data_IF_094057193712
#
_entry.id   IF_094057193712
#
_cell.length_a   1.000
_cell.length_b   1.000
_cell.length_c   1.000
_cell.angle_alpha   90.00
_cell.angle_beta   90.00
_cell.angle_gamma   90.00
#
_symmetry.space_group_name_H-M   'P 1'
#
loop_
_entity.id
_entity.type
_entity.pdbx_description
1 polymer ?
#
# COMPACT_ATOMS: atom_id res chain seq x y z
N UNK A 1 -15.16 2.29 1.44
CA UNK A 1 -15.14 3.68 0.86
C UNK A 1 -13.90 3.84 -0.11
N UNK A 2 -14.37 4.15 -1.63
CA UNK A 2 -13.44 4.24 -2.43
C UNK A 2 -12.74 5.50 -2.64
N UNK A 3 -11.18 5.50 -2.96
CA UNK A 3 -10.41 6.68 -2.89
C UNK A 3 -10.85 7.90 -4.56
N UNK A 4 -11.96 8.71 -3.70
CA UNK A 4 -12.43 9.74 -4.40
C UNK A 4 -12.00 10.38 -5.85
N UNK A 5 -10.56 10.81 -5.82
CA UNK A 5 -9.79 10.90 -6.81
C UNK A 5 -9.07 9.93 -7.62
N UNK A 6 -9.91 8.89 -7.66
CA UNK A 6 -9.74 7.48 -8.65
C UNK A 6 -10.14 8.18 -9.92
N UNK A 7 -11.20 8.94 -10.03
CA UNK A 7 -12.01 8.92 -11.18
C UNK A 7 -11.32 10.28 -11.39
N UNK A 8 -11.56 10.68 -11.05
CA UNK A 8 -10.93 12.68 -11.19
C UNK A 8 -9.21 12.28 -11.92
N UNK A 9 -8.58 11.44 -10.90
CA UNK A 9 -7.01 11.19 -11.79
C UNK A 9 -6.63 10.81 -13.11
N UNK A 10 -7.59 9.29 -13.30
CA UNK A 10 -7.94 8.86 -14.65
C UNK A 10 -8.34 10.07 -15.98
N UNK A 11 -9.23 10.87 -15.25
CA UNK A 11 -9.98 11.49 -16.32
C UNK A 11 -8.90 12.65 -16.81
N UNK A 12 -8.37 12.91 -15.47
CA UNK A 12 -7.43 14.51 -15.53
C UNK A 12 -6.24 13.65 -16.93
N UNK A 13 -6.03 12.42 -16.43
CA UNK A 13 -4.71 11.98 -17.18
C UNK A 13 -4.80 12.00 -18.67
N UNK A 14 -6.08 12.04 -19.35
CA UNK A 14 -6.44 11.38 -20.54
C UNK A 14 -6.84 12.68 -21.19
N UNK A 15 -7.16 13.56 -19.98
CA UNK A 15 -7.46 15.14 -21.08
C UNK A 15 -5.90 15.66 -21.18
N UNK A 16 -4.83 15.58 -20.13
CA UNK A 16 -3.76 16.21 -20.37
C UNK A 16 -2.95 15.40 -21.95
N UNK A 17 -2.96 14.34 -21.57
CA UNK A 17 -2.41 13.32 -23.01
C UNK A 17 -2.97 14.25 -24.18
N UNK A 18 -4.41 14.50 -24.41
CA UNK A 18 -5.07 15.06 -25.48
C UNK A 18 -4.63 16.69 -25.45
N UNK A 19 -5.03 17.29 -24.43
CA UNK A 19 -4.22 18.88 -24.45
C UNK A 19 -2.85 18.82 -25.19
N UNK A 20 -1.84 18.04 -24.51
CA UNK A 20 -0.51 18.27 -24.90
C UNK A 20 -0.36 17.66 -26.44
N UNK A 21 -0.98 16.78 -26.49
CA UNK A 21 -1.06 16.12 -28.08
C UNK A 21 -1.73 17.20 -29.03
N UNK A 22 -2.64 17.93 -28.78
CA UNK A 22 -3.20 19.52 -29.50
C UNK A 22 -2.13 20.33 -29.63
N UNK A 23 -1.35 21.21 -28.10
CA UNK A 23 -0.58 21.57 -28.20
C UNK A 23 0.67 21.43 -28.98
N UNK A 24 1.19 20.03 -28.90
CA UNK A 24 2.40 19.88 -29.82
C UNK A 24 2.39 19.75 -31.22
N UNK A 25 0.63 19.48 -31.56
CA UNK A 25 0.60 19.75 -33.17
C UNK A 25 0.56 20.68 -33.67
N UNK A 26 -0.03 21.85 -33.03
CA UNK A 26 -0.27 23.07 -33.11
C UNK A 26 0.99 23.89 -32.78
N UNK A 27 2.01 24.02 -32.52
CA UNK A 27 3.42 23.97 -32.47
C UNK A 27 4.10 23.37 -33.18
N UNK A 28 4.19 21.99 -33.90
CA UNK A 28 4.46 21.67 -35.19
C UNK A 28 3.99 22.25 -36.39
N UNK A 29 3.18 22.45 -36.47
CA UNK A 29 2.38 23.07 -37.57
C UNK A 29 2.65 24.77 -37.85
N UNK A 30 2.33 25.41 -36.70
CA UNK A 30 3.37 26.51 -36.50
C UNK A 30 5.12 26.88 -37.01
N UNK A 31 5.10 25.61 -36.80
CA UNK A 31 7.35 25.59 -37.20
C UNK A 31 7.12 25.40 -38.40
N UNK A 32 6.31 24.76 -38.81
CA UNK A 32 6.21 24.40 -40.26
C UNK A 32 6.03 25.69 -41.13
N UNK A 33 5.30 26.10 -40.63
CA UNK A 33 3.91 27.68 -41.80
C UNK A 33 5.43 28.52 -41.25
N UNK A 34 6.02 28.61 -40.33
CA UNK A 34 7.32 29.69 -40.34
C UNK A 34 7.97 29.24 -41.54
N UNK A 35 8.79 28.14 -41.47
CA UNK A 35 10.04 27.69 -42.12
C UNK A 35 8.73 28.25 -43.87
N UNK A 36 8.08 28.01 -44.12
CA UNK A 36 7.53 27.88 -45.70
C UNK A 36 7.18 29.54 -45.41
N UNK A 37 6.85 30.41 -44.47
CA UNK A 37 6.61 31.69 -45.21
C UNK A 37 8.22 32.33 -45.98
N UNK A 38 8.00 32.04 -46.89
CA UNK A 38 9.32 32.55 -48.21
C UNK A 38 9.19 34.29 -48.40
N UNK A 39 8.41 34.81 -47.73
CA UNK A 39 7.98 36.12 -48.23
C UNK A 39 8.75 37.41 -47.55
N UNK A 40 9.71 36.78 -46.64
CA UNK A 40 10.62 37.93 -45.67
C UNK A 40 11.77 37.38 -45.29
N UNK A 41 12.31 36.20 -45.60
CA UNK A 41 13.64 35.91 -45.79
C UNK A 41 14.15 34.98 -46.90
N UNK A 42 15.57 35.13 -47.57
CA UNK A 42 16.25 33.92 -48.20
C UNK A 42 16.64 32.76 -47.52
N UNK A 43 16.79 33.01 -46.46
CA UNK A 43 17.79 31.99 -46.02
C UNK A 43 16.87 30.32 -45.53
N UNK A 44 17.74 29.23 -46.20
CA UNK A 44 17.45 27.74 -45.96
C UNK A 44 17.70 27.90 -44.54
N UNK A 45 18.47 28.63 -43.52
CA UNK A 45 18.46 28.11 -41.93
C UNK A 45 17.27 27.75 -41.35
N UNK A 46 16.24 28.93 -41.68
CA UNK A 46 14.87 28.53 -40.80
C UNK A 46 14.12 27.13 -40.87
N UNK A 47 14.05 26.43 -42.15
CA UNK A 47 13.56 25.02 -42.67
C UNK A 47 14.37 24.17 -41.79
N UNK A 48 15.86 24.46 -41.42
CA UNK A 48 16.88 23.93 -40.55
C UNK A 48 16.42 23.51 -39.56
N UNK A 49 16.02 24.97 -38.34
CA UNK A 49 15.69 25.16 -37.25
C UNK A 49 14.10 24.34 -36.97
N UNK A 50 13.55 24.61 -38.06
CA UNK A 50 12.12 24.37 -37.85
C UNK A 50 12.35 22.21 -37.81
N UNK A 51 13.15 21.36 -38.86
CA UNK A 51 13.21 20.39 -38.94
C UNK A 51 13.86 20.26 -37.64
N UNK A 52 14.99 20.51 -36.96
CA UNK A 52 15.76 20.19 -35.88
C UNK A 52 14.90 19.93 -34.40
N UNK A 53 14.11 21.72 -34.07
CA UNK A 53 13.21 21.45 -33.00
C UNK A 53 12.03 20.43 -33.00
N UNK A 54 11.36 20.07 -34.42
CA UNK A 54 9.99 18.79 -34.56
C UNK A 54 11.43 17.68 -34.15
N UNK A 55 12.37 17.43 -34.79
CA UNK A 55 12.73 16.50 -34.39
C UNK A 55 13.20 16.14 -32.90
N UNK A 56 13.40 17.29 -32.13
CA UNK A 56 13.70 17.05 -30.84
C UNK A 56 12.96 16.70 -30.35
N UNK A 57 11.48 17.22 -30.22
CA UNK A 57 10.30 16.79 -29.55
C UNK A 57 9.76 15.86 -30.21
N UNK A 58 10.45 14.75 -31.33
CA UNK A 58 9.79 13.75 -31.71
C UNK A 58 10.82 12.97 -30.75
N UNK A 59 12.14 13.16 -30.67
CA UNK A 59 12.68 11.95 -30.15
C UNK A 59 12.59 12.20 -28.59
N UNK A 60 12.06 13.00 -28.22
CA UNK A 60 12.04 13.47 -26.96
C UNK A 60 10.79 12.48 -26.50
N UNK A 61 9.87 12.58 -27.09
CA UNK A 61 8.83 11.52 -27.10
C UNK A 61 8.30 10.02 -27.09
N UNK A 62 9.63 9.44 -28.01
CA UNK A 62 9.43 8.24 -28.49
C UNK A 62 11.12 7.64 -27.77
N UNK A 63 11.84 8.39 -27.06
CA UNK A 63 13.02 7.91 -26.23
C UNK A 63 12.58 7.96 -24.84
N UNK A 64 11.81 9.31 -24.00
CA UNK A 64 11.31 9.31 -22.84
C UNK A 64 11.06 7.88 -21.87
N UNK A 65 10.87 6.72 -22.41
CA UNK A 65 10.35 5.52 -21.76
C UNK A 65 11.73 4.96 -21.44
N UNK A 66 12.93 5.02 -22.37
CA UNK A 66 13.89 5.00 -22.01
C UNK A 66 14.61 5.08 -20.76
N UNK A 67 14.13 6.51 -20.49
CA UNK A 67 14.88 7.34 -19.51
C UNK A 67 13.93 7.03 -18.29
N UNK A 68 13.31 6.55 -18.36
CA UNK A 68 12.44 6.07 -17.29
C UNK A 68 12.48 5.08 -16.65
N UNK A 69 12.95 4.08 -15.37
CA UNK A 69 13.10 3.12 -14.80
C UNK A 69 11.63 2.68 -14.61
N UNK A 70 11.21 1.59 -15.44
CA UNK A 70 10.08 0.94 -14.56
C UNK A 70 9.09 1.34 -15.60
N UNK A 71 9.07 2.00 -17.07
CA UNK A 71 8.03 2.69 -17.34
C UNK A 71 7.03 1.50 -18.60
N UNK A 72 5.96 1.67 -18.29
CA UNK A 72 4.71 2.16 -17.69
C UNK A 72 4.99 2.02 -16.47
N UNK A 73 4.63 2.81 -15.01
CA UNK A 73 4.77 2.81 -13.71
C UNK A 73 3.31 2.27 -13.15
N UNK A 74 3.35 1.20 -13.22
CA UNK A 74 1.79 0.84 -12.87
C UNK A 74 1.38 0.25 -11.74
N UNK A 75 2.21 0.22 -10.63
CA UNK A 75 2.03 -0.23 -9.19
C UNK A 75 1.32 -1.01 -8.65
N UNK A 76 1.27 -2.44 -9.90
CA UNK A 76 0.74 -3.17 -9.33
C UNK A 76 1.53 -4.08 -8.39
N UNK A 77 1.02 -4.74 -7.53
CA UNK A 77 1.26 -5.80 -6.43
C UNK A 77 1.35 -7.07 -7.06
N UNK A 78 2.71 -7.69 -6.80
CA UNK A 78 2.35 -9.06 -6.94
C UNK A 78 2.29 -10.40 -5.65
N UNK A 79 1.36 -10.85 -5.56
CA UNK A 79 0.85 -10.90 -4.36
C UNK A 79 2.12 -12.53 -4.04
N UNK A 80 3.02 -12.21 -3.04
CA UNK A 80 4.19 -13.63 -2.87
C UNK A 80 3.98 -14.74 -2.39
N UNK A 81 2.76 -14.00 -1.17
CA UNK A 81 2.58 -14.96 -0.55
C UNK A 81 1.64 -16.37 -0.58
N UNK A 82 1.85 -17.25 -1.59
CA UNK A 82 1.07 -18.12 -2.57
C UNK A 82 0.24 -18.69 -1.05
N UNK A 83 1.19 -19.29 -0.13
CA UNK A 83 0.70 -20.33 0.68
C UNK A 83 -0.02 -19.98 1.81
N UNK A 84 -0.21 -18.79 2.43
CA UNK A 84 -0.99 -17.79 3.32
C UNK A 84 -1.79 -17.57 2.35
N UNK A 85 -2.81 -17.64 1.33
CA UNK A 85 -3.24 -16.91 0.50
C UNK A 85 -4.33 -18.43 0.32
N UNK A 86 -3.81 -19.78 0.07
CA UNK A 86 -4.24 -20.88 -0.52
C UNK A 86 -4.77 -21.17 1.10
N UNK A 87 -4.18 -20.98 2.15
CA UNK A 87 -4.47 -20.97 3.94
C UNK A 87 -5.56 -20.62 3.88
N UNK A 88 -6.10 -19.20 3.61
CA UNK A 88 -6.67 -18.57 4.48
C UNK A 88 -8.22 -18.96 3.37
N UNK A 89 -7.74 -19.19 1.83
CA UNK A 89 -9.10 -19.67 0.71
C UNK A 89 -9.78 -20.45 1.24
N UNK A 90 -8.70 -21.27 1.74
CA UNK A 90 -9.79 -22.81 2.73
C UNK A 90 -10.33 -22.52 3.78
N UNK A 91 -10.37 -21.16 4.53
CA UNK A 91 -11.21 -20.87 5.95
C UNK A 91 -12.32 -20.73 5.50
N UNK A 92 -13.14 -20.58 6.42
CA UNK A 92 -15.08 -20.26 5.72
C UNK A 92 -14.36 -18.68 5.50
N UNK A 93 -15.71 -17.69 4.71
CA UNK A 93 -15.62 -16.57 4.24
C UNK A 93 -15.57 -15.42 4.88
N UNK A 94 -16.62 -15.86 6.30
CA UNK A 94 -16.71 -14.94 7.42
C UNK A 94 -16.17 -14.85 8.66
N UNK A 95 -14.88 -15.04 8.77
CA UNK A 95 -14.13 -15.09 9.12
C UNK A 95 -13.12 -13.69 9.28
N UNK A 96 -13.11 -13.02 10.41
CA UNK A 96 -11.79 -11.57 10.16
C UNK A 96 -10.66 -12.17 11.02
N UNK A 97 -9.77 -11.30 10.25
CA UNK A 97 -8.07 -11.65 10.45
C UNK A 97 -7.38 -10.09 11.07
N UNK A 98 -7.05 -10.32 12.49
CA UNK A 98 -6.14 -9.10 13.01
C UNK A 98 -4.72 -9.17 12.47
N UNK A 99 -4.22 -8.08 12.40
CA UNK A 99 -2.91 -7.89 11.97
C UNK A 99 -2.70 -6.80 11.69
N UNK A 100 -0.85 -6.51 12.10
CA UNK A 100 -0.54 -4.71 11.87
C UNK A 100 0.65 -4.86 10.29
N UNK A 101 0.81 -6.22 9.75
CA UNK A 101 1.70 -6.27 8.80
C UNK A 101 1.00 -5.75 7.54
N UNK A 102 1.86 -5.43 6.34
CA UNK A 102 1.34 -4.73 5.26
C UNK A 102 0.99 -6.32 4.14
N UNK A 103 1.20 -7.32 4.70
CA UNK A 103 0.81 -8.24 3.63
C UNK A 103 -0.92 -8.66 4.08
N UNK A 104 -1.03 -8.17 4.93
CA UNK A 104 -2.75 -8.03 5.55
C UNK A 104 -3.59 -7.58 4.65
N UNK A 105 -3.14 -6.26 3.79
CA UNK A 105 -3.69 -5.32 2.79
C UNK A 105 -4.11 -6.27 1.96
N UNK A 106 -3.31 -7.19 1.54
CA UNK A 106 -3.52 -8.54 0.50
C UNK A 106 -4.28 -9.25 0.46
N UNK A 107 -4.68 -9.59 1.80
CA UNK A 107 -5.90 -10.76 1.80
C UNK A 107 -7.13 -10.68 1.34
N UNK A 108 -7.75 -9.26 1.25
CA UNK A 108 -9.41 -8.98 0.71
C UNK A 108 -8.68 -9.45 -0.83
N UNK A 109 -7.39 -9.54 -1.28
CA UNK A 109 -7.79 -9.09 -3.11
C UNK A 109 -7.28 -10.68 -3.31
N UNK A 110 -6.08 -11.37 -2.90
CA UNK A 110 -5.69 -12.83 -2.96
C UNK A 110 -6.29 -14.16 -1.84
N UNK A 111 -7.05 -13.37 -0.93
CA UNK A 111 -7.68 -14.95 -0.11
C UNK A 111 -9.53 -14.65 0.15
N UNK A 112 -9.71 -13.58 -0.57
CA UNK A 112 -10.88 -13.08 -0.79
C UNK A 112 -11.63 -12.98 1.19
N UNK A 113 -10.65 -12.64 2.02
CA UNK A 113 -10.96 -12.62 3.31
C UNK A 113 -10.97 -11.40 4.07
N UNK A 114 -11.82 -11.18 4.71
CA UNK A 114 -11.70 -10.25 5.83
C UNK A 114 -10.88 -9.83 6.68
N UNK A 115 -9.99 -8.65 6.74
CA UNK A 115 -9.41 -8.15 8.13
C UNK A 115 -10.17 -6.90 8.90
N UNK A 116 -9.74 -7.13 10.07
CA UNK A 116 -9.94 -5.96 11.07
C UNK A 116 -9.52 -4.68 10.47
N UNK A 117 -8.04 -4.34 9.82
CA UNK A 117 -7.90 -2.92 9.60
C UNK A 117 -6.45 -3.37 8.23
N UNK A 118 -6.36 -2.71 7.72
CA UNK A 118 -4.72 -2.64 6.62
C UNK A 118 -4.42 -1.05 6.52
N UNK A 119 -3.10 -1.17 7.00
CA UNK A 119 -2.04 0.15 6.29
C UNK A 119 -2.77 0.52 4.98
N UNK A 120 -2.73 0.08 3.95
CA UNK A 120 -3.65 0.69 2.21
C UNK A 120 -5.57 1.02 2.62
N UNK A 121 -5.88 0.73 3.61
CA UNK A 121 -7.23 1.08 3.59
C UNK A 121 -6.71 2.64 4.76
N UNK A 122 -5.93 2.83 5.32
CA UNK A 122 -5.68 4.02 6.35
C UNK A 122 -5.69 5.45 6.22
N UNK A 123 -6.24 5.40 4.88
CA UNK A 123 -6.43 7.16 4.66
C UNK A 123 -7.64 7.50 5.14
N UNK A 124 -7.73 9.12 5.45
CA UNK A 124 -8.98 9.56 6.16
C UNK A 124 -9.57 10.42 5.08
N UNK A 125 -10.29 9.82 4.44
CA UNK A 125 -11.15 10.50 3.22
C UNK A 125 -12.40 10.91 4.41
N UNK A 126 -12.89 9.92 4.95
CA UNK A 126 -14.09 10.36 5.98
C UNK A 126 -13.95 10.05 7.28
N UNK A 127 -14.14 11.27 7.74
CA UNK A 127 -14.18 11.46 9.56
C UNK A 127 -14.08 9.81 10.61
N UNK A 128 -15.96 9.79 10.60
CA UNK A 128 -16.71 9.32 11.15
C UNK A 128 -15.87 7.50 10.70
N UNK A 129 -15.56 7.16 9.67
CA UNK A 129 -15.11 5.62 9.15
C UNK A 129 -13.46 6.06 9.84
N UNK A 130 -12.55 6.76 9.17
CA UNK A 130 -11.63 6.81 10.24
C UNK A 130 -10.75 6.78 11.30
N UNK A 131 -12.40 7.67 12.25
CA UNK A 131 -12.16 7.35 13.98
C UNK A 131 -12.14 5.84 14.15
N UNK A 132 -12.86 5.42 13.77
CA UNK A 132 -13.19 3.81 14.07
C UNK A 132 -11.80 2.88 13.79
N UNK A 133 -11.67 3.43 11.85
CA UNK A 133 -10.48 2.39 11.90
C UNK A 133 -9.03 2.87 12.84
N UNK A 134 -9.12 3.99 13.04
CA UNK A 134 -7.80 5.05 14.01
C UNK A 134 -8.08 4.17 15.38
N UNK A 135 -9.43 3.74 16.05
CA UNK A 135 -9.63 3.39 17.12
C UNK A 135 -8.92 1.69 16.99
N UNK A 136 -9.93 1.07 16.17
CA UNK A 136 -9.13 -0.50 15.90
C UNK A 136 -7.87 -0.61 15.61
N UNK A 137 -6.82 -0.05 15.11
CA UNK A 137 -5.36 -0.11 15.19
C UNK A 137 -4.69 0.16 16.67
N UNK A 138 -5.24 1.32 17.16
CA UNK A 138 -4.55 1.76 18.42
C UNK A 138 -4.66 0.11 19.53
N UNK A 139 -6.04 0.08 19.19
CA UNK A 139 -6.66 -1.24 20.23
C UNK A 139 -5.85 -2.51 19.77
N UNK A 140 -5.38 -2.59 18.35
CA UNK A 140 -4.22 -3.79 18.14
C UNK A 140 -3.07 -3.77 18.38
N UNK A 141 -3.17 -2.30 18.60
CA UNK A 141 -1.57 -2.15 18.84
C UNK A 141 -1.21 -2.32 20.33
N UNK A 142 -1.95 -1.95 21.14
CA UNK A 142 -1.44 -2.01 22.65
C UNK A 142 -2.11 -3.42 22.74
N UNK A 143 -3.03 -4.02 22.38
CA UNK A 143 -3.43 -5.61 22.93
C UNK A 143 -2.15 -6.68 22.46
N UNK A 144 -1.78 -6.23 21.37
CA UNK A 144 -0.39 -6.71 20.51
C UNK A 144 0.66 -7.30 21.66
N UNK A 145 1.00 -5.83 22.25
CA UNK A 145 1.83 -5.49 22.89
C UNK A 145 1.55 -5.74 24.59
N UNK A 146 0.81 -5.95 24.67
CA UNK A 146 0.16 -6.06 26.69
C UNK A 146 1.11 -7.39 27.09
N UNK A 147 1.07 -6.95 28.76
CA UNK A 147 1.39 -8.28 29.07
C UNK A 147 0.66 -9.35 29.69
N UNK A 148 -0.51 -8.93 29.63
CA UNK A 148 -2.00 -9.43 30.12
C UNK A 148 -2.46 -10.34 28.83
N UNK A 149 -2.88 -11.98 29.16
CA UNK A 149 -3.91 -12.51 28.14
C UNK A 149 -4.79 -12.23 27.92
N UNK A 150 -4.94 -11.59 28.84
CA UNK A 150 -7.13 -11.43 29.71
C UNK A 150 -7.28 -10.39 28.43
N UNK A 151 -6.33 -9.06 28.47
CA UNK A 151 -6.56 -8.16 26.99
C UNK A 151 -6.62 -8.64 25.82
N UNK A 152 -5.70 -9.71 25.38
CA UNK A 152 -5.61 -10.05 23.88
C UNK A 152 -7.35 -11.02 23.96
N UNK A 153 -7.67 -11.88 25.29
CA UNK A 153 -8.85 -12.62 24.83
C UNK A 153 -9.98 -11.46 24.95
N UNK A 154 -10.17 -10.59 25.46
CA UNK A 154 -10.92 -9.51 25.49
C UNK A 154 -11.16 -8.55 24.09
N UNK A 155 -10.45 -8.51 23.60
CA UNK A 155 -9.60 -8.20 22.33
C UNK A 155 -10.56 -8.91 21.01
N UNK A 156 -10.06 -10.53 21.17
CA UNK A 156 -10.91 -11.26 20.19
C UNK A 156 -12.07 -11.50 20.56
N UNK A 157 -12.88 -11.04 21.62
CA UNK A 157 -14.28 -10.75 21.68
C UNK A 157 -14.63 -10.03 21.49
N UNK A 158 -14.28 -8.74 21.60
CA UNK A 158 -14.90 -7.34 20.99
C UNK A 158 -15.02 -7.14 19.68
N UNK A 159 -14.07 -7.83 19.04
CA UNK A 159 -14.05 -8.17 17.35
C UNK A 159 -14.18 -8.83 16.62
N UNK A 160 -14.42 -10.17 17.20
CA UNK A 160 -14.59 -11.15 16.70
C UNK A 160 -13.61 -11.57 16.10
N UNK A 161 -12.09 -11.93 16.46
CA UNK A 161 -11.31 -12.40 15.52
C UNK A 161 -11.36 -14.29 15.69
N UNK A 162 -11.01 -14.38 14.53
CA UNK A 162 -10.87 -15.27 13.94
C UNK A 162 -9.28 -16.00 14.04
N UNK A 163 -8.84 -15.19 13.45
CA UNK A 163 -7.51 -15.40 13.37
C UNK A 163 -6.58 -14.00 13.40
N UNK A 164 -5.16 -14.63 14.33
CA UNK A 164 -4.46 -13.91 14.18
C UNK A 164 -2.90 -13.63 13.52
N UNK A 165 -2.61 -12.85 12.65
CA UNK A 165 -1.76 -12.78 11.94
C UNK A 165 -0.59 -12.12 12.22
N UNK A 166 0.91 -12.82 12.60
CA UNK A 166 2.19 -11.86 13.10
C UNK A 166 2.86 -11.93 11.84
N UNK A 167 4.37 -11.15 12.33
CA UNK A 167 5.28 -11.56 11.61
C UNK A 167 6.53 -11.98 12.62
N UNK A 168 7.26 -12.71 12.12
CA UNK A 168 8.20 -13.25 13.47
C UNK A 168 9.15 -12.28 14.37
N UNK A 169 9.46 -11.21 13.39
CA UNK A 169 9.90 -10.35 14.33
C UNK A 169 8.96 -9.36 14.85
N UNK A 170 7.74 -9.45 15.14
CA UNK A 170 6.71 -8.66 15.89
C UNK A 170 6.77 -8.23 16.90
N UNK A 171 7.97 -9.23 17.66
CA UNK A 171 7.76 -8.83 18.85
C UNK A 171 9.73 -8.53 20.16
N UNK A 172 10.60 -7.98 18.39
CA UNK A 172 11.77 -7.24 18.46
C UNK A 172 11.33 -5.61 18.57
N UNK A 173 12.65 -4.75 18.72
CA UNK A 173 11.83 -3.30 18.95
C UNK A 173 12.48 -2.80 17.99
N UNK A 174 13.30 -3.24 17.38
CA UNK A 174 13.97 -2.75 15.95
C UNK A 174 12.86 -3.31 14.97
N UNK A 175 11.33 -4.04 15.28
CA UNK A 175 10.69 -4.40 13.94
C UNK A 175 9.55 -3.07 14.17
N UNK A 176 9.45 -2.34 15.31
CA UNK A 176 8.20 -1.62 15.82
C UNK A 176 8.79 -0.73 15.20
N UNK A 177 10.13 0.10 15.54
CA UNK A 177 10.84 1.05 15.21
C UNK A 177 10.89 1.54 13.90
N UNK A 178 11.17 0.44 12.98
CA UNK A 178 11.64 0.44 11.40
C UNK A 178 10.06 0.79 10.81
N UNK A 179 9.25 0.63 11.66
CA UNK A 179 7.58 0.48 10.75
C UNK A 179 7.38 2.02 10.85
N UNK A 180 7.30 2.92 9.83
CA UNK A 180 7.21 4.38 10.27
C UNK A 180 5.51 4.44 10.08
N UNK A 181 4.59 3.76 9.97
CA UNK A 181 3.42 3.58 9.56
C UNK A 181 2.69 3.41 11.74
N UNK A 182 3.50 1.82 11.85
CA UNK A 182 3.16 2.09 13.45
C UNK A 182 3.79 2.95 14.44
N UNK A 183 4.95 3.85 13.78
CA UNK A 183 5.77 4.99 14.76
C UNK A 183 4.88 6.54 14.58
N UNK A 184 3.32 6.17 13.88
CA UNK A 184 2.55 7.57 14.14
C UNK A 184 1.80 7.33 15.04
N UNK A 185 1.62 6.53 15.82
CA UNK A 185 0.51 5.72 17.35
C UNK A 185 1.20 5.89 18.48
N UNK A 186 1.26 6.65 19.23
CA UNK A 186 1.41 7.10 21.01
C UNK A 186 1.89 5.24 21.21
N UNK A 187 1.30 4.62 21.50
CA UNK A 187 0.85 2.87 21.54
C UNK A 187 2.37 2.09 21.09
N UNK A 188 2.67 2.72 19.87
CA UNK A 188 3.73 1.84 19.32
C UNK A 188 5.06 2.38 20.17
N UNK A 189 5.15 3.49 20.18
CA UNK A 189 6.54 3.98 20.97
C UNK A 189 6.31 3.80 22.20
N UNK A 190 5.07 3.21 22.67
CA UNK A 190 4.96 2.20 24.33
C UNK A 190 5.35 1.23 24.51
N UNK A 191 4.82 0.47 22.69
CA UNK A 191 5.36 -0.93 22.57
C UNK A 191 7.06 -1.18 22.51
N UNK A 192 7.66 -0.13 21.87
CA UNK A 192 9.06 0.24 21.65
C UNK A 192 9.40 0.03 22.95
N UNK A 193 9.54 1.02 24.32
CA UNK A 193 9.96 0.88 24.96
C UNK A 193 9.42 -0.50 26.03
N UNK A 194 8.45 -1.03 26.09
CA UNK A 194 8.01 -2.19 26.92
C UNK A 194 8.99 -3.16 26.46
N UNK A 195 9.47 -3.32 24.88
CA UNK A 195 10.06 -4.12 24.42
C UNK A 195 11.58 -4.10 24.43
N UNK A 196 12.08 -2.92 25.05
CA UNK A 196 13.68 -2.60 25.06
C UNK A 196 13.81 -2.94 26.53
N UNK A 197 12.96 -2.88 27.39
CA UNK A 197 13.10 -3.15 28.64
C UNK A 197 12.54 -4.96 29.03
N UNK A 198 12.70 -5.50 27.72
CA UNK A 198 12.78 -7.02 27.58
C UNK A 198 11.56 -7.74 28.44
N UNK A 199 10.46 -6.61 28.69
CA UNK A 199 9.21 -7.57 28.49
C UNK A 199 8.43 -8.49 27.44
N UNK A 200 7.56 -9.41 27.72
CA UNK A 200 7.76 -10.35 26.76
C UNK A 200 5.87 -9.97 26.36
N UNK A 201 5.62 -9.96 25.48
CA UNK A 201 3.90 -9.59 25.22
C UNK A 201 3.94 -10.97 25.66
N UNK A 202 2.58 -11.10 26.37
CA UNK A 202 1.33 -12.16 26.58
C UNK A 202 1.26 -12.85 25.45
N UNK A 203 0.47 -12.71 24.22
CA UNK A 203 0.26 -13.00 23.22
C UNK A 203 1.84 -13.74 22.37
N UNK A 204 2.69 -13.72 22.83
CA UNK A 204 4.12 -14.23 21.93
C UNK A 204 3.99 -15.34 22.92
N UNK A 205 3.57 -15.51 23.79
CA UNK A 205 4.24 -16.83 24.87
C UNK A 205 2.61 -18.18 24.05
N UNK A 206 1.93 -17.91 23.41
CA UNK A 206 0.79 -18.72 22.33
C UNK A 206 1.08 -19.32 21.04
N UNK A 207 2.44 -18.71 20.96
CA UNK A 207 2.75 -18.86 19.00
C UNK A 207 3.14 -20.11 19.20
N UNK A 208 3.84 -20.91 20.00
CA UNK A 208 4.20 -22.30 20.48
C UNK A 208 3.07 -22.93 20.16
N UNK A 209 2.13 -22.79 20.61
CA UNK A 209 0.56 -23.71 20.98
C UNK A 209 -0.44 -23.58 20.05
N UNK A 210 -0.40 -22.05 19.94
CA UNK A 210 -1.88 -21.86 18.81
C UNK A 210 -1.47 -21.62 17.17
N UNK A 211 -0.05 -21.22 16.72
CA UNK A 211 0.22 -21.66 15.14
C UNK A 211 -0.59 -22.74 14.33
N UNK A 212 -1.33 -22.08 13.57
CA UNK A 212 -1.80 -23.06 12.70
C UNK A 212 -1.59 -22.81 11.13
N UNK A 213 -0.82 -21.58 10.64
CA UNK A 213 -0.43 -21.84 9.51
C UNK A 213 1.35 -21.08 10.29
N UNK A 214 2.10 -21.36 9.27
CA UNK A 214 3.28 -20.84 9.75
C UNK A 214 4.10 -20.75 8.41
N UNK A 215 5.05 -19.45 7.79
CA UNK A 215 6.09 -19.63 6.97
C UNK A 215 7.40 -18.91 7.18
N UNK A 216 8.46 -18.29 6.17
CA UNK A 216 9.62 -18.21 6.52
C UNK A 216 9.42 -16.38 7.11
N UNK A 217 8.08 -15.40 7.09
CA UNK A 217 8.55 -14.60 7.66
C UNK A 217 7.26 -14.18 8.80
N UNK A 218 6.29 -15.29 8.59
CA UNK A 218 4.65 -15.37 8.89
C UNK A 218 4.29 -16.36 9.78
N UNK A 219 3.50 -16.25 11.18
CA UNK A 219 2.93 -17.28 11.62
C UNK A 219 1.23 -16.24 11.71
N UNK A 220 0.10 -17.04 11.72
CA UNK A 220 -1.02 -17.52 11.91
C UNK A 220 -1.23 -17.95 13.14
N UNK A 221 -2.32 -17.67 14.34
CA UNK A 221 -2.57 -18.34 15.21
C UNK A 221 -3.88 -18.05 15.04
N UNK A 222 -4.65 -19.58 15.68
CA UNK A 222 -6.21 -19.97 15.78
C UNK A 222 -6.34 -18.72 17.29
N UNK A 223 -7.49 -17.87 17.17
CA UNK A 223 -8.19 -17.35 18.41
C UNK A 223 -9.15 -18.43 18.96
N UNK A 224 -9.42 -19.16 18.77
CA UNK A 224 -9.97 -19.78 19.71
C UNK A 224 -8.93 -20.73 20.63
N UNK A 225 -7.78 -21.47 19.64
CA UNK A 225 -6.53 -21.45 20.79
C UNK A 225 -6.46 -20.45 22.15
N UNK A 226 -6.19 -19.21 21.31
CA UNK A 226 -5.61 -18.35 22.06
C UNK A 226 -6.62 -18.02 23.30
N UNK A 227 -8.05 -17.91 23.15
CA UNK A 227 -9.06 -17.93 23.93
C UNK A 227 -9.05 -19.32 25.06
N UNK A 228 -9.11 -20.56 24.89
CA UNK A 228 -8.44 -21.99 25.42
C UNK A 228 -10.41 -22.24 24.94
N UNK A 229 -10.83 -22.17 24.18
CA UNK A 229 -11.83 -22.64 23.77
C UNK A 229 -12.08 -24.14 22.99
#
# INVERSE_FOLDING_TARGET
LHLPSRYTGLSFRIIIALATAIALTLIIDALFNWAENRQKSPVKFQGIISLVLTGLIMASLVLYPAFVKGFPLVKYKVGRATDLYRFFLEQPEDILIASLEEEANLLPTFAQRSILLGREYAIPYQVGYYSQFRQRTIDLIVVQYSSDLTDVKNFIQKYGIDFWMLHRGSFTPEYVEDNSWLMQYESAQEAVTFLELGYIPALATTIPTCTVFQNDSLFVLDANCIEGI
#
